data_IF_916826835097
#
_entry.id   IF_916826835097
#
_cell.length_a   1.000
_cell.length_b   1.000
_cell.length_c   1.000
_cell.angle_alpha   90.00
_cell.angle_beta   90.00
_cell.angle_gamma   90.00
#
_symmetry.space_group_name_H-M   'P 1'
#
loop_
_entity.id
_entity.type
_entity.pdbx_description
1 polymer ?
#
# COMPACT_ATOMS: atom_id res chain seq x y z
N UNK A 1 -8.43 -10.54 -24.57
CA UNK A 1 -7.81 -10.89 -22.59
C UNK A 1 -6.59 -12.10 -22.60
N UNK A 2 -5.39 -11.60 -22.66
CA UNK A 2 -4.16 -12.96 -22.74
C UNK A 2 -4.76 -13.36 -21.22
N UNK A 3 -4.31 -15.27 -21.31
CA UNK A 3 -4.68 -15.99 -20.09
C UNK A 3 -3.58 -15.61 -19.44
N UNK A 4 -3.86 -15.54 -17.92
CA UNK A 4 -2.22 -15.44 -16.65
C UNK A 4 -1.35 -16.25 -16.95
N UNK A 5 -1.32 -17.30 -17.93
CA UNK A 5 -0.64 -18.35 -17.96
C UNK A 5 0.46 -17.82 -18.73
N UNK A 6 0.07 -17.25 -19.80
CA UNK A 6 0.75 -16.58 -20.92
C UNK A 6 1.17 -15.36 -20.61
N UNK A 7 1.10 -14.47 -19.64
CA UNK A 7 2.04 -13.61 -19.12
C UNK A 7 3.17 -14.37 -19.10
N UNK A 8 4.49 -13.34 -19.65
CA UNK A 8 5.39 -12.76 -19.48
C UNK A 8 5.95 -13.32 -18.17
N UNK A 9 7.49 -13.38 -17.71
CA UNK A 9 7.58 -13.36 -16.32
C UNK A 9 7.89 -12.15 -15.95
N UNK A 10 7.35 -11.85 -14.60
CA UNK A 10 7.78 -10.25 -14.14
C UNK A 10 9.31 -10.58 -14.21
N UNK A 11 9.77 -9.07 -14.14
CA UNK A 11 11.01 -8.83 -14.17
C UNK A 11 11.21 -9.10 -12.64
N UNK A 12 12.42 -9.66 -12.18
CA UNK A 12 13.16 -9.86 -10.58
C UNK A 12 12.48 -9.14 -10.30
N UNK A 13 12.58 -7.02 -9.82
CA UNK A 13 12.19 -6.52 -8.95
C UNK A 13 11.10 -5.48 -9.94
N UNK A 14 9.87 -5.34 -9.32
CA UNK A 14 8.88 -4.49 -9.72
C UNK A 14 8.48 -3.26 -8.10
N UNK A 15 8.64 -2.48 -9.17
CA UNK A 15 8.42 -0.69 -7.72
C UNK A 15 6.96 -1.16 -7.48
N UNK A 16 6.69 -1.10 -5.96
CA UNK A 16 5.54 -0.47 -5.61
C UNK A 16 4.86 0.90 -5.70
N UNK A 17 4.33 0.81 -6.61
CA UNK A 17 3.38 2.04 -6.94
C UNK A 17 2.02 2.64 -6.57
N UNK A 18 1.28 1.60 -5.35
CA UNK A 18 0.56 1.72 -4.92
C UNK A 18 0.35 0.38 -3.95
N UNK A 19 -0.50 0.72 -2.57
CA UNK A 19 -0.42 0.07 -1.51
C UNK A 19 -1.94 0.23 -0.72
N UNK A 20 -2.59 -1.20 -0.68
CA UNK A 20 -3.23 -1.05 0.20
C UNK A 20 -3.41 -1.88 1.33
N UNK A 21 -4.32 -0.77 2.36
CA UNK A 21 -3.60 -1.33 3.82
C UNK A 21 -5.23 -1.59 4.51
N UNK A 22 -5.04 -2.46 5.03
CA UNK A 22 -6.38 -3.41 5.71
C UNK A 22 -6.14 -3.78 6.84
N UNK A 23 -5.93 -3.91 7.89
CA UNK A 23 -5.26 -4.76 9.14
C UNK A 23 -6.35 -4.31 10.30
N UNK A 24 -6.61 -5.06 11.11
CA UNK A 24 -7.09 -5.00 11.89
C UNK A 24 -6.17 -4.33 13.23
N UNK A 25 -5.26 -5.34 13.53
CA UNK A 25 -4.14 -4.82 14.62
C UNK A 25 -3.22 -3.75 13.51
N UNK A 26 -3.29 -2.43 14.39
CA UNK A 26 -2.35 -1.29 13.77
C UNK A 26 -0.82 -0.94 14.43
N UNK A 27 -0.65 -1.67 15.10
CA UNK A 27 0.51 -1.99 15.91
C UNK A 27 1.97 -1.20 14.94
N UNK A 28 2.57 -0.33 15.15
CA UNK A 28 3.42 -0.06 14.22
C UNK A 28 2.73 0.44 12.04
N UNK A 29 1.72 0.79 12.25
CA UNK A 29 0.90 0.43 11.60
C UNK A 29 1.23 2.32 10.37
N UNK A 30 1.25 3.02 10.89
CA UNK A 30 1.78 4.38 11.08
C UNK A 30 3.13 4.64 9.79
N UNK A 31 3.90 4.13 10.90
CA UNK A 31 5.39 4.32 10.34
C UNK A 31 6.01 3.36 9.35
N UNK A 32 4.90 1.89 9.28
CA UNK A 32 5.35 1.27 8.13
C UNK A 32 4.86 2.11 7.08
N UNK A 33 3.73 2.73 6.70
CA UNK A 33 3.07 3.59 5.56
C UNK A 33 3.35 4.94 5.77
N UNK A 34 4.82 5.52 6.67
CA UNK A 34 5.70 6.41 6.69
C UNK A 34 6.47 5.85 5.38
N UNK A 35 7.21 5.14 5.21
CA UNK A 35 8.23 4.67 4.65
C UNK A 35 7.72 4.25 3.28
N UNK A 36 6.36 3.38 2.75
CA UNK A 36 5.54 3.26 1.77
C UNK A 36 5.66 4.82 0.82
N UNK A 37 5.05 5.57 1.88
CA UNK A 37 4.52 6.72 0.77
C UNK A 37 6.58 7.52 0.73
N UNK A 38 6.95 7.44 1.47
CA UNK A 38 8.52 8.18 1.63
C UNK A 38 9.23 6.84 0.16
N UNK A 39 8.62 5.88 -0.25
CA UNK A 39 9.25 5.31 -1.15
C UNK A 39 8.48 5.32 -2.72
N UNK A 40 7.41 6.62 -2.60
CA UNK A 40 6.54 6.78 -3.82
C UNK A 40 5.50 5.61 -3.91
N UNK A 41 5.19 5.40 -3.01
CA UNK A 41 3.48 4.38 -2.79
C UNK A 41 2.63 5.41 -2.38
N UNK A 42 1.90 5.56 -3.81
CA UNK A 42 0.09 5.91 -3.01
C UNK A 42 -0.07 4.80 -1.78
N UNK A 43 -0.56 5.20 -1.10
CA UNK A 43 -1.81 4.80 -0.10
C UNK A 43 -3.08 4.47 0.05
N UNK A 44 -3.94 3.45 -0.32
CA UNK A 44 -5.11 3.16 -0.43
C UNK A 44 -5.66 2.49 1.28
N UNK A 45 -6.16 3.33 1.78
CA UNK A 45 -7.66 2.35 2.86
C UNK A 45 -8.96 2.93 2.94
N UNK A 46 -9.66 1.93 3.88
CA UNK A 46 -10.69 2.50 4.21
C UNK A 46 -11.26 1.90 5.60
N UNK A 47 -12.25 2.14 6.28
CA UNK A 47 -12.08 2.46 7.66
C UNK A 47 -11.72 2.89 8.63
N UNK A 48 -11.27 1.90 9.91
CA UNK A 48 -10.29 2.36 10.79
C UNK A 48 -9.11 2.37 10.81
N UNK A 49 -8.28 1.47 9.53
CA UNK A 49 -6.78 1.40 9.35
C UNK A 49 -6.87 3.33 8.34
N UNK A 50 -7.57 3.52 7.56
CA UNK A 50 -7.77 5.12 7.00
C UNK A 50 -7.57 6.21 7.96
N UNK A 51 -8.62 6.01 9.01
CA UNK A 51 -8.48 7.10 10.10
C UNK A 51 -7.03 7.10 10.23
N UNK A 52 -6.63 5.82 10.99
CA UNK A 52 -5.36 5.68 11.70
C UNK A 52 -4.46 6.72 10.75
N UNK A 53 -4.15 6.56 9.47
CA UNK A 53 -3.36 6.41 8.93
C UNK A 53 -3.03 8.16 8.48
N UNK A 54 -4.62 8.39 7.88
CA UNK A 54 -4.76 10.43 8.19
C UNK A 54 -4.63 11.18 9.28
N UNK A 55 -4.60 9.83 10.57
CA UNK A 55 -4.56 11.16 11.93
C UNK A 55 -2.66 10.89 12.05
N UNK A 56 -2.10 10.16 11.50
CA UNK A 56 -0.57 10.16 11.32
C UNK A 56 -0.18 11.28 10.60
N UNK A 57 -0.99 11.98 9.52
CA UNK A 57 -0.67 12.97 9.03
C UNK A 57 -0.47 12.38 7.37
N UNK A 58 -0.73 11.38 6.89
CA UNK A 58 -0.78 10.62 5.69
C UNK A 58 -1.47 10.73 4.71
N UNK A 59 -1.06 11.06 3.48
CA UNK A 59 -2.38 11.17 2.33
C UNK A 59 -3.16 9.56 2.03
N UNK A 60 -4.09 9.67 2.41
CA UNK A 60 -4.68 7.89 1.95
C UNK A 60 -6.38 8.32 1.33
N UNK A 61 -5.74 7.62 -0.22
CA UNK A 61 -7.68 7.88 -0.83
C UNK A 61 -8.32 6.42 -0.42
#
# INVERSE_FOLDING_TARGET
MIPSKDLPPPPDRVPVRRALLSVSDKTGLADFAKRLAAHGAELLSTGGTARVLREAGLDVT
#
